data_IF_168870160695
#
_entry.id   IF_168870160695
#
_cell.length_a   1.000
_cell.length_b   1.000
_cell.length_c   1.000
_cell.angle_alpha   90.00
_cell.angle_beta   90.00
_cell.angle_gamma   90.00
#
_symmetry.space_group_name_H-M   'P 1'
#
loop_
_entity.id
_entity.type
_entity.pdbx_description
1 polymer ?
#
# COMPACT_ATOMS: atom_id res chain seq x y z
N UNK A 1 -3.29 -0.32 9.65
CA UNK A 1 -3.73 -0.77 8.75
C UNK A 1 -2.81 -1.84 8.88
N UNK A 2 -3.39 -2.94 7.91
CA UNK A 2 -2.73 -4.65 8.16
C UNK A 2 -1.39 -4.78 7.19
N UNK A 3 -0.41 -5.00 7.21
CA UNK A 3 0.24 -5.77 6.22
C UNK A 3 0.23 -7.40 6.00
N UNK A 4 -0.06 -8.05 4.97
CA UNK A 4 0.15 -9.48 4.48
C UNK A 4 2.18 -9.56 3.88
N UNK A 5 2.60 -10.29 4.89
CA UNK A 5 3.82 -10.77 4.24
C UNK A 5 3.74 -11.97 3.75
N UNK A 6 4.72 -12.55 2.79
CA UNK A 6 5.10 -13.75 2.41
C UNK A 6 6.05 -14.04 3.18
N UNK A 7 6.44 -15.66 3.08
CA UNK A 7 7.62 -16.24 3.85
C UNK A 7 9.07 -15.58 3.46
N UNK A 8 8.98 -15.38 2.09
CA UNK A 8 10.40 -14.20 2.23
C UNK A 8 10.11 -13.08 2.70
N UNK A 9 9.23 -12.44 3.73
CA UNK A 9 9.59 -11.13 3.91
C UNK A 9 9.04 -10.19 3.01
N UNK A 10 8.12 -10.22 1.52
CA UNK A 10 7.81 -9.68 0.67
C UNK A 10 6.26 -9.34 1.62
N UNK A 11 5.99 -7.76 0.78
CA UNK A 11 4.74 -6.92 1.49
C UNK A 11 3.92 -7.68 0.33
N UNK A 12 2.77 -8.37 -0.06
CA UNK A 12 1.98 -8.51 -0.82
C UNK A 12 0.65 -7.88 -0.68
N UNK A 13 0.05 -7.66 0.54
CA UNK A 13 -1.10 -6.58 0.37
C UNK A 13 -1.39 -5.49 1.73
N UNK A 14 -1.69 -4.63 1.41
CA UNK A 14 -2.41 -3.62 3.00
C UNK A 14 -3.60 -3.76 3.12
N UNK A 15 -4.16 -4.33 3.89
CA UNK A 15 -5.56 -4.45 4.34
C UNK A 15 -5.76 -3.51 5.07
N UNK A 16 -7.36 -3.05 5.28
CA UNK A 16 -7.47 -1.58 6.35
C UNK A 16 -8.27 -3.06 7.78
N UNK A 17 -7.96 -4.46 7.46
CA UNK A 17 -8.56 -5.40 8.49
C UNK A 17 -7.57 -6.11 8.06
N UNK A 18 -7.20 -7.38 8.91
CA UNK A 18 -7.09 -8.56 9.09
C UNK A 18 -7.62 -9.47 8.28
N UNK A 19 -8.96 -9.38 8.04
CA UNK A 19 -10.18 -9.85 7.33
C UNK A 19 -9.95 -9.47 5.76
N UNK A 20 -9.56 -8.18 5.34
CA UNK A 20 -9.39 -8.21 3.90
C UNK A 20 -7.92 -8.61 3.42
N UNK A 21 -7.02 -8.90 4.64
CA UNK A 21 -5.47 -9.61 3.63
C UNK A 21 -5.64 -11.04 4.12
N UNK A 22 -6.76 -11.73 4.73
CA UNK A 22 -7.53 -13.22 4.52
C UNK A 22 -8.36 -13.25 3.05
N UNK A 23 -8.95 -12.33 2.73
CA UNK A 23 -9.99 -12.12 1.42
C UNK A 23 -8.89 -12.32 0.83
N UNK A 24 -7.90 -10.97 0.52
CA UNK A 24 -7.14 -11.30 -0.38
C UNK A 24 -6.05 -12.44 -0.66
N UNK A 25 -5.34 -13.11 0.53
CA UNK A 25 -4.95 -14.28 0.50
C UNK A 25 -5.55 -15.57 -0.30
N UNK A 26 -6.97 -15.68 -0.18
CA UNK A 26 -7.93 -16.73 -0.52
C UNK A 26 -7.97 -16.34 -1.69
N UNK A 27 -8.40 -14.79 -2.58
CA UNK A 27 -8.60 -14.89 -3.90
C UNK A 27 -7.10 -15.25 -4.87
N UNK A 28 -6.09 -15.34 -4.49
CA UNK A 28 -5.01 -15.73 -4.90
C UNK A 28 -4.09 -16.78 -4.53
N UNK A 29 -4.54 -17.46 -3.51
CA UNK A 29 -4.68 -19.06 -3.24
C UNK A 29 -3.44 -19.16 -2.65
N UNK A 30 -3.03 -17.96 -1.81
CA UNK A 30 -1.72 -17.60 -1.27
C UNK A 30 -2.03 -18.71 0.02
N UNK A 31 -0.70 -19.58 0.66
CA UNK A 31 -1.06 -20.37 1.55
C UNK A 31 -0.55 -18.98 3.06
N UNK A 32 -1.59 -19.01 4.07
CA UNK A 32 -1.33 -17.87 5.16
C UNK A 32 -0.49 -18.74 6.19
N UNK A 33 -0.20 -20.39 5.87
CA UNK A 33 0.62 -20.58 7.05
C UNK A 33 2.14 -19.96 7.39
N UNK A 34 2.75 -19.99 6.34
CA UNK A 34 4.00 -19.32 6.38
C UNK A 34 4.17 -17.44 6.16
N UNK A 35 2.56 -16.81 5.98
CA UNK A 35 2.91 -15.53 5.96
C UNK A 35 2.62 -15.15 7.32
N UNK A 36 3.11 -13.35 7.49
CA UNK A 36 3.09 -13.15 8.60
C UNK A 36 1.91 -12.10 8.22
N UNK A 37 1.00 -11.35 9.05
CA UNK A 37 0.15 -9.89 9.26
C UNK A 37 1.09 -8.71 10.65
N UNK A 38 1.03 -8.15 10.21
CA UNK A 38 1.69 -6.95 10.74
C UNK A 38 0.93 -5.68 10.93
N UNK A 39 0.92 -5.01 11.52
CA UNK A 39 0.20 -3.79 11.64
C UNK A 39 1.05 -2.42 11.36
N UNK A 40 0.40 -2.12 10.36
CA UNK A 40 1.20 -0.55 9.73
C UNK A 40 0.91 0.32 10.34
N UNK A 41 1.77 1.35 10.50
CA UNK A 41 1.58 2.82 11.01
C UNK A 41 0.68 2.93 10.11
N UNK A 42 -0.46 4.27 10.44
CA UNK A 42 -1.51 5.09 9.91
C UNK A 42 -0.66 5.65 8.81
N UNK A 43 -1.09 6.21 7.63
CA UNK A 43 -0.09 6.88 6.59
C UNK A 43 -0.45 8.18 7.21
N UNK A 44 0.34 8.95 7.71
CA UNK A 44 0.47 10.16 8.17
C UNK A 44 0.59 10.82 6.98
N UNK A 45 -1.12 11.41 6.85
CA UNK A 45 -1.17 12.44 5.86
C UNK A 45 -0.07 13.51 5.98
N UNK A 46 0.88 13.48 4.42
CA UNK A 46 1.72 14.59 3.94
C UNK A 46 0.42 15.68 3.65
N UNK A 47 -0.38 16.16 4.59
CA UNK A 47 -0.82 17.78 3.89
C UNK A 47 -0.50 17.94 2.46
N UNK A 48 -0.30 17.75 1.88
CA UNK A 48 0.68 17.99 0.80
C UNK A 48 -0.20 19.22 0.19
N UNK A 49 0.75 20.18 0.56
CA UNK A 49 1.62 21.71 0.22
C UNK A 49 1.84 21.40 -1.22
N UNK A 50 0.85 21.25 -1.79
CA UNK A 50 1.11 21.63 -3.62
C UNK A 50 1.34 23.03 -3.46
N UNK A 51 2.81 23.53 -3.08
CA UNK A 51 3.84 25.00 -3.52
C UNK A 51 4.11 24.48 -5.03
N UNK A 52 3.75 25.65 -5.59
CA UNK A 52 4.32 26.11 -6.94
C UNK A 52 3.35 25.63 -8.28
N UNK A 53 2.28 26.44 -8.43
CA UNK A 53 2.47 26.85 -9.83
C UNK A 53 4.15 26.85 -10.88
N UNK A 54 4.09 26.00 -11.88
CA UNK A 54 4.83 26.24 -13.00
C UNK A 54 4.03 26.70 -14.09
N UNK A 55 3.90 27.84 -14.90
CA UNK A 55 3.96 28.81 -15.92
C UNK A 55 4.57 28.39 -17.67
N UNK A 56 3.56 27.33 -18.17
CA UNK A 56 4.46 27.17 -18.73
C UNK A 56 4.41 27.45 -19.95
N UNK A 57 5.12 28.54 -19.96
CA UNK A 57 4.86 29.48 -21.75
C UNK A 57 5.30 28.63 -22.77
N UNK A 58 4.63 28.09 -23.28
CA UNK A 58 5.06 27.54 -24.27
C UNK A 58 4.95 28.85 -25.87
N UNK A 59 6.11 29.33 -26.18
CA UNK A 59 6.35 29.59 -27.52
C UNK A 59 6.46 28.96 -28.47
N UNK A 60 5.81 29.08 -29.60
CA UNK A 60 6.15 27.98 -30.68
C UNK A 60 6.01 28.84 -31.96
N UNK A 61 7.44 28.89 -32.63
CA UNK A 61 7.81 29.66 -33.78
C UNK A 61 6.96 29.09 -35.14
#
# INVERSE_FOLDING_TARGET
MVGLYDREGMLRFVGRSIDACRDYAALFEIPLAPCSLQDLPEPVNPSLKIRGRRHLEGHSS
#
